data_IF_265231746268
#
_entry.id   IF_265231746268
#
_cell.length_a   1.000
_cell.length_b   1.000
_cell.length_c   1.000
_cell.angle_alpha   90.00
_cell.angle_beta   90.00
_cell.angle_gamma   90.00
#
_symmetry.space_group_name_H-M   'P 1'
#
loop_
_entity.id
_entity.type
_entity.pdbx_description
1 polymer ?
#
# COMPACT_ATOMS: atom_id res chain seq x y z
N UNK A 1 -18.69 -9.94 33.67
CA UNK A 1 -19.79 -8.54 33.67
C UNK A 1 -19.95 -8.92 31.49
N UNK A 2 -21.19 -8.42 31.74
CA UNK A 2 -21.74 -8.53 30.24
C UNK A 2 -21.40 -6.68 30.14
N UNK A 3 -21.48 -6.87 28.49
CA UNK A 3 -21.27 -5.87 27.90
C UNK A 3 -22.55 -6.12 26.99
N UNK A 4 -23.38 -4.88 27.20
CA UNK A 4 -24.47 -4.73 26.20
C UNK A 4 -23.76 -4.20 24.70
N UNK A 5 -24.61 -4.96 24.02
CA UNK A 5 -24.64 -3.70 22.65
C UNK A 5 -24.99 -2.21 22.23
N UNK A 6 -23.72 -1.82 21.97
CA UNK A 6 -24.45 -0.28 22.09
C UNK A 6 -24.12 -0.09 20.31
N UNK A 7 -23.94 1.51 20.07
CA UNK A 7 -23.69 2.05 18.77
C UNK A 7 -22.00 1.76 18.73
N UNK A 8 -21.67 2.05 19.93
CA UNK A 8 -19.89 2.03 20.42
C UNK A 8 -19.56 0.64 20.62
N UNK A 9 -19.91 -0.50 20.81
CA UNK A 9 -19.55 -1.84 21.50
C UNK A 9 -20.65 -3.05 20.76
N UNK A 10 -19.82 -3.85 20.58
CA UNK A 10 -20.41 -5.61 20.39
C UNK A 10 -20.56 -6.23 21.50
N UNK A 11 -21.53 -6.37 21.63
CA UNK A 11 -22.23 -7.79 22.84
C UNK A 11 -20.88 -8.46 23.04
N UNK A 12 -20.69 -8.08 24.48
CA UNK A 12 -19.26 -9.07 24.66
C UNK A 12 -19.52 -9.55 26.34
N UNK A 13 -18.68 -10.78 26.75
CA UNK A 13 -18.25 -11.27 28.09
C UNK A 13 -16.91 -10.72 28.45
N UNK A 14 -17.03 -10.01 29.90
CA UNK A 14 -15.75 -10.19 30.24
C UNK A 14 -15.23 -11.07 31.55
N UNK A 15 -14.57 -11.38 31.46
CA UNK A 15 -14.29 -12.72 33.02
C UNK A 15 -14.26 -11.21 34.13
N UNK A 16 -15.00 -11.57 35.32
CA UNK A 16 -14.80 -10.57 36.14
C UNK A 16 -14.13 -10.39 37.22
N UNK A 17 -13.00 -10.99 37.27
CA UNK A 17 -11.54 -10.59 37.39
C UNK A 17 -10.70 -9.91 36.87
N UNK A 18 -11.03 -9.40 35.75
CA UNK A 18 -10.31 -8.68 34.59
C UNK A 18 -11.22 -6.97 34.52
N UNK A 19 -12.36 -7.35 35.45
CA UNK A 19 -13.00 -5.80 35.57
C UNK A 19 -14.70 -6.37 35.53
N UNK A 20 -15.23 -5.22 36.20
CA UNK A 20 -16.60 -4.17 35.14
C UNK A 20 -16.82 -3.95 33.93
N UNK A 21 -18.38 -3.31 33.82
CA UNK A 21 -18.57 -3.06 32.19
C UNK A 21 -17.56 -1.97 31.94
N UNK A 22 -17.27 -1.08 33.25
CA UNK A 22 -16.79 0.41 32.91
C UNK A 22 -15.22 0.56 32.81
N UNK A 23 -14.91 -0.52 33.16
CA UNK A 23 -13.19 -0.23 33.29
C UNK A 23 -12.92 -1.38 31.85
N UNK A 24 -13.79 -2.08 31.60
CA UNK A 24 -13.72 -2.71 30.41
C UNK A 24 -13.60 -1.93 29.14
N UNK A 25 -15.23 -0.96 28.60
CA UNK A 25 -14.99 0.14 27.80
C UNK A 25 -13.96 1.35 27.94
N UNK A 26 -13.60 1.57 29.44
CA UNK A 26 -12.28 2.17 29.56
C UNK A 26 -10.70 2.31 29.00
N UNK A 27 -10.86 0.94 28.85
CA UNK A 27 -9.71 0.02 28.61
C UNK A 27 -9.62 -0.22 27.08
N UNK A 28 -10.89 -0.41 26.43
CA UNK A 28 -11.45 -0.10 24.94
C UNK A 28 -11.34 1.61 24.52
N UNK A 29 -11.75 2.20 25.03
CA UNK A 29 -11.17 3.25 24.77
C UNK A 29 -10.12 4.05 24.38
N UNK A 30 -9.31 3.35 25.61
CA UNK A 30 -7.33 3.20 25.40
C UNK A 30 -6.32 2.90 24.23
N UNK A 31 -7.46 2.09 23.76
CA UNK A 31 -6.84 1.54 22.66
C UNK A 31 -7.49 1.95 21.76
N UNK A 32 -8.40 2.71 21.45
CA UNK A 32 -8.82 3.35 20.47
C UNK A 32 -8.07 4.49 20.42
N UNK A 33 -7.81 5.07 21.20
CA UNK A 33 -7.06 6.80 21.55
C UNK A 33 -5.79 6.16 20.79
N UNK A 34 -4.91 4.92 21.18
CA UNK A 34 -3.27 4.58 21.03
C UNK A 34 -3.47 4.47 19.60
N UNK A 35 -4.58 3.79 19.02
CA UNK A 35 -4.52 3.90 17.53
C UNK A 35 -4.76 4.90 16.79
N UNK A 36 -5.61 5.58 17.16
CA UNK A 36 -6.09 7.67 16.99
C UNK A 36 -4.76 8.51 16.51
N UNK A 37 -3.99 8.35 17.90
CA UNK A 37 -2.82 8.60 17.88
C UNK A 37 -1.49 8.23 17.34
N UNK A 38 -1.29 7.13 16.50
CA UNK A 38 -0.43 6.67 15.72
C UNK A 38 -0.27 7.07 14.73
N UNK A 39 -1.91 7.52 13.84
CA UNK A 39 -2.41 7.74 12.55
C UNK A 39 -1.88 6.29 11.64
N UNK A 40 -1.02 5.58 11.84
CA UNK A 40 -1.03 3.75 11.51
C UNK A 40 -2.01 3.00 11.65
N UNK A 41 -2.42 1.65 10.96
CA UNK A 41 -2.40 0.42 12.01
C UNK A 41 -1.32 0.56 12.71
N UNK A 42 -1.52 -1.23 13.82
CA UNK A 42 -0.96 -1.47 14.58
C UNK A 42 -1.16 -2.88 14.52
N UNK A 43 0.20 -3.65 14.44
CA UNK A 43 0.07 -5.08 15.28
C UNK A 43 -0.40 -5.26 16.71
N UNK A 44 -0.92 -6.25 16.83
CA UNK A 44 -1.68 -6.59 18.58
C UNK A 44 -0.14 -6.42 19.62
N UNK A 45 1.15 -6.92 19.00
CA UNK A 45 2.23 -7.27 19.20
C UNK A 45 2.39 -5.28 19.82
N UNK A 46 2.57 -4.81 18.97
CA UNK A 46 3.14 -3.04 18.93
C UNK A 46 1.53 -2.31 19.95
N UNK A 47 0.71 -2.82 19.64
CA UNK A 47 -0.45 -2.07 20.53
C UNK A 47 -0.16 -2.61 22.13
N UNK A 48 0.18 -3.78 22.26
CA UNK A 48 0.49 -4.92 24.01
C UNK A 48 1.95 -4.03 24.09
N UNK A 49 3.02 -3.90 23.48
CA UNK A 49 4.25 -2.86 23.66
C UNK A 49 3.96 -1.33 24.32
N UNK A 50 2.68 -1.12 23.57
CA UNK A 50 2.15 0.11 24.02
C UNK A 50 1.27 0.40 25.28
N UNK A 51 0.43 -0.75 25.50
CA UNK A 51 -0.35 -0.81 26.42
C UNK A 51 0.36 -2.22 27.45
N UNK A 52 0.48 -1.93 28.38
CA UNK A 52 1.14 -2.66 29.46
C UNK A 52 -0.41 -3.78 30.12
N UNK A 53 -0.50 -4.47 29.04
CA UNK A 53 -1.15 -5.77 29.51
C UNK A 53 -0.51 -7.12 29.90
N UNK A 54 -0.99 -8.11 30.25
CA UNK A 54 -0.72 -9.42 30.81
C UNK A 54 0.09 -10.22 29.54
N UNK A 55 -0.95 -9.98 28.87
CA UNK A 55 -0.89 -10.98 27.19
C UNK A 55 -1.22 -10.84 25.58
N UNK A 56 -0.96 -10.47 24.82
CA UNK A 56 -1.64 -9.69 23.62
C UNK A 56 -2.83 -10.32 22.99
N UNK A 57 -3.02 -11.45 23.27
CA UNK A 57 -4.41 -11.88 22.89
C UNK A 57 -5.55 -10.93 24.40
N UNK A 58 -5.16 -10.43 25.53
CA UNK A 58 -5.87 -9.72 25.95
C UNK A 58 -6.24 -8.66 25.19
N UNK A 59 -5.53 -7.63 24.59
CA UNK A 59 -5.32 -6.48 23.85
C UNK A 59 -6.19 -6.66 22.66
N UNK A 60 -6.06 -8.03 21.71
CA UNK A 60 -6.81 -8.34 20.83
C UNK A 60 -8.77 -8.76 21.22
N UNK A 61 -9.15 -9.07 22.56
CA UNK A 61 -10.22 -8.99 23.13
C UNK A 61 -10.37 -8.12 23.27
N UNK A 62 -10.04 -7.35 23.81
CA UNK A 62 -10.66 -5.88 24.16
C UNK A 62 -10.76 -5.10 22.30
N UNK A 63 -10.14 -4.88 21.85
CA UNK A 63 -10.13 -4.65 20.40
C UNK A 63 -11.58 -4.89 20.02
N UNK A 64 -11.36 -6.56 19.93
CA UNK A 64 -12.71 -7.16 18.86
C UNK A 64 -14.06 -6.50 19.79
N UNK A 65 -14.19 -5.88 20.86
CA UNK A 65 -15.19 -5.37 21.74
C UNK A 65 -15.86 -3.89 20.93
N UNK A 66 -14.79 -3.30 20.34
CA UNK A 66 -14.99 -2.14 20.13
C UNK A 66 -15.62 -2.10 18.13
N UNK A 67 -16.65 -1.29 18.09
CA UNK A 67 -17.49 -1.18 16.28
C UNK A 67 -16.20 0.19 15.91
N UNK A 68 -15.87 0.69 16.20
CA UNK A 68 -14.83 1.22 15.97
C UNK A 68 -13.47 1.20 15.37
N UNK A 69 -13.21 -0.04 15.79
CA UNK A 69 -11.89 -0.81 15.22
C UNK A 69 -12.30 -2.08 13.92
N UNK A 70 -11.51 -2.11 13.03
CA UNK A 70 -11.06 -3.32 12.20
C UNK A 70 -9.99 -4.13 12.16
N UNK A 71 -9.78 -5.19 12.36
CA UNK A 71 -8.94 -6.02 11.92
C UNK A 71 -8.46 -6.49 10.40
N UNK A 72 -7.34 -6.92 9.90
CA UNK A 72 -7.28 -7.55 8.52
C UNK A 72 -5.54 -7.73 8.95
N UNK A 73 -6.04 -9.30 8.54
CA UNK A 73 -4.01 -10.07 8.45
C UNK A 73 -3.18 -9.54 9.89
N UNK A 74 -3.71 -9.63 11.33
CA UNK A 74 -3.23 -8.96 12.63
C UNK A 74 -2.98 -7.78 12.27
N UNK A 75 -3.41 -6.48 11.69
CA UNK A 75 -3.17 -5.35 11.90
C UNK A 75 -4.64 -4.67 12.29
N UNK A 76 -4.93 -3.77 13.26
CA UNK A 76 -5.62 -3.04 14.38
C UNK A 76 -5.74 -1.98 13.60
N UNK A 77 -6.80 -1.29 13.06
CA UNK A 77 -7.21 0.44 12.87
C UNK A 77 -8.09 0.93 12.58
N UNK A 78 -8.57 2.11 12.59
CA UNK A 78 -10.41 2.42 12.55
C UNK A 78 -10.77 2.10 11.61
N UNK A 79 -12.02 1.59 11.42
CA UNK A 79 -12.90 0.84 10.83
C UNK A 79 -13.54 1.83 9.59
N UNK A 80 -13.10 3.00 9.35
CA UNK A 80 -12.73 4.24 8.69
C UNK A 80 -11.61 4.19 8.00
N UNK A 81 -10.35 3.52 8.49
CA UNK A 81 -9.26 3.31 7.36
C UNK A 81 -9.26 2.41 6.30
N UNK A 82 -8.48 2.93 5.08
CA UNK A 82 -8.91 1.79 4.30
C UNK A 82 -7.96 0.23 4.09
N UNK A 83 -6.94 0.64 5.03
CA UNK A 83 -5.92 -0.22 4.75
C UNK A 83 -6.75 -1.28 6.06
N UNK A 84 -7.51 -1.06 6.63
CA UNK A 84 -7.91 -2.18 7.52
C UNK A 84 -8.95 -3.00 7.48
N UNK A 85 -9.96 -2.21 6.41
CA UNK A 85 -11.44 -2.30 6.19
C UNK A 85 -11.65 -1.42 4.61
N UNK A 86 -11.24 -2.27 3.53
CA UNK A 86 -11.25 -2.12 1.84
C UNK A 86 -12.72 -2.00 1.72
N UNK A 87 -13.30 -1.29 1.71
CA UNK A 87 -14.82 -1.09 1.44
C UNK A 87 -15.03 -0.79 -0.37
N UNK A 88 -14.07 0.02 -0.46
CA UNK A 88 -13.78 0.39 -1.95
C UNK A 88 -13.32 -0.05 -3.03
N UNK A 89 -12.97 -0.15 -4.38
CA UNK A 89 -12.31 -1.35 -4.97
C UNK A 89 -11.14 -0.56 -4.70
N UNK A 90 -11.06 1.28 -4.74
CA UNK A 90 -9.44 1.68 -4.78
C UNK A 90 -8.97 1.18 -3.33
N UNK A 91 -9.25 0.95 -2.11
CA UNK A 91 -8.78 0.49 -1.15
C UNK A 91 -8.37 -0.65 -1.29
N UNK A 92 -9.54 -1.52 -2.36
CA UNK A 92 -9.13 -3.06 -2.41
C UNK A 92 -7.50 -3.33 -3.01
N UNK A 93 -7.32 -2.19 -3.87
CA UNK A 93 -6.03 -2.34 -5.08
C UNK A 93 -5.02 -1.79 -3.81
N UNK A 94 -5.27 -0.43 -3.07
CA UNK A 94 -3.98 -0.15 -2.07
C UNK A 94 -3.91 -1.20 -1.36
N UNK A 95 -4.71 -2.35 -0.48
CA UNK A 95 -4.06 -3.47 0.52
C UNK A 95 -3.26 -4.47 -0.77
N UNK A 96 -4.00 -4.70 -1.71
CA UNK A 96 -3.36 -5.52 -2.72
C UNK A 96 -2.04 -5.48 -3.18
N UNK A 97 -1.80 -3.74 -3.33
CA UNK A 97 -0.15 -3.41 -4.01
C UNK A 97 0.51 -3.33 -2.79
N UNK A 98 0.04 -2.78 -1.84
CA UNK A 98 0.77 -2.51 -0.45
C UNK A 98 1.00 -4.10 -0.30
N UNK A 99 0.42 -5.15 0.52
CA UNK A 99 1.29 -6.61 0.50
C UNK A 99 1.62 -7.19 -0.45
N UNK A 100 1.81 -6.50 -1.98
CA UNK A 100 2.93 -7.15 -2.53
C UNK A 100 3.91 -6.38 -2.50
N UNK A 101 4.42 -5.42 -2.10
CA UNK A 101 5.47 -4.61 -2.28
C UNK A 101 6.04 -4.45 -3.56
N UNK A 102 5.50 -4.91 -4.66
CA UNK A 102 5.53 -4.65 -6.03
C UNK A 102 4.87 -4.37 -7.06
N UNK A 103 4.85 -3.66 -7.87
CA UNK A 103 4.26 -3.12 -9.02
C UNK A 103 3.05 -3.90 -9.85
N UNK A 104 2.21 -4.37 -10.26
CA UNK A 104 1.12 -5.37 -10.69
C UNK A 104 0.85 -4.76 -11.83
N UNK A 105 0.35 -5.67 -12.27
CA UNK A 105 -0.52 -5.40 -13.84
C UNK A 105 -1.73 -5.43 -12.94
N UNK A 106 -2.90 -4.61 -13.87
CA UNK A 106 -4.27 -4.84 -13.37
C UNK A 106 -5.12 -5.74 -13.66
N UNK A 107 -4.91 -6.77 -14.49
CA UNK A 107 -5.21 -8.03 -14.29
C UNK A 107 -4.80 -9.14 -13.04
N UNK A 108 -3.84 -9.15 -12.85
CA UNK A 108 -2.78 -9.63 -11.92
C UNK A 108 -3.48 -9.11 -10.02
N UNK A 109 -3.89 -7.77 -9.85
CA UNK A 109 -4.49 -6.77 -8.88
C UNK A 109 -6.27 -7.90 -8.86
N UNK A 110 -7.13 -7.81 -9.96
CA UNK A 110 -8.24 -7.71 -10.24
C UNK A 110 -7.85 -9.33 -9.82
N UNK A 111 -7.58 -10.51 -9.83
CA UNK A 111 -7.05 -12.03 -9.66
C UNK A 111 -6.95 -11.89 -7.92
N UNK A 112 -5.77 -11.32 -7.80
CA UNK A 112 -5.63 -11.24 -6.37
C UNK A 112 -6.71 -10.58 -5.33
N UNK A 113 -7.64 -9.36 -5.97
CA UNK A 113 -8.95 -8.99 -5.01
C UNK A 113 -9.68 -10.52 -5.08
N UNK A 114 -9.68 -10.82 -6.25
CA UNK A 114 -11.08 -11.72 -6.82
C UNK A 114 -10.66 -13.23 -5.50
N UNK A 115 -9.36 -13.38 -5.10
CA UNK A 115 -8.93 -14.54 -4.58
C UNK A 115 -8.79 -14.07 -2.80
N UNK A 116 -9.16 -13.12 -2.89
CA UNK A 116 -8.75 -12.16 -1.10
C UNK A 116 -10.53 -12.62 -0.38
N UNK A 117 -9.71 -12.53 1.09
CA UNK A 117 -11.13 -12.71 2.03
C UNK A 117 -11.87 -11.76 2.02
N UNK A 118 -11.36 -10.40 1.51
CA UNK A 118 -12.44 -8.92 1.49
C UNK A 118 -13.44 -8.62 0.32
N UNK A 119 -13.43 -9.49 -0.16
CA UNK A 119 -14.47 -9.62 -1.67
C UNK A 119 -15.72 -10.17 -1.45
N UNK A 120 -16.35 -8.72 -0.97
CA UNK A 120 -17.86 -9.15 -0.36
C UNK A 120 -18.93 -8.19 -1.72
N UNK A 121 -18.16 -8.33 -2.83
CA UNK A 121 -19.04 -8.12 -4.61
C UNK A 121 -17.78 -7.85 -5.84
N UNK A 122 -18.82 -8.54 -6.67
CA UNK A 122 -17.67 -9.18 -7.77
C UNK A 122 -17.13 -7.79 -8.31
N UNK A 123 -15.83 -7.41 -8.49
CA UNK A 123 -15.38 -6.16 -9.36
C UNK A 123 -14.78 -6.76 -10.59
N UNK A 124 -15.24 -6.04 -11.61
CA UNK A 124 -14.65 -6.25 -12.74
C UNK A 124 -13.13 -5.85 -13.18
N UNK A 125 -12.45 -6.23 -14.13
CA UNK A 125 -11.35 -6.15 -14.03
C UNK A 125 -11.29 -4.55 -14.86
N UNK A 126 -12.26 -4.22 -15.65
CA UNK A 126 -12.44 -2.98 -16.35
C UNK A 126 -12.38 -1.74 -15.59
N UNK A 127 -13.90 -2.09 -14.13
CA UNK A 127 -13.72 -1.13 -12.94
C UNK A 127 -12.54 -0.54 -12.21
N UNK A 128 -11.33 -1.88 -12.42
CA UNK A 128 -10.37 -1.87 -11.26
C UNK A 128 -9.64 -1.09 -12.17
N UNK A 129 -9.26 -0.97 -13.90
CA UNK A 129 -8.60 -0.01 -14.40
C UNK A 129 -9.19 1.43 -14.47
N UNK A 130 -10.16 1.30 -14.68
CA UNK A 130 -10.87 3.02 -14.65
C UNK A 130 -11.04 3.73 -13.00
N UNK A 131 -10.71 2.44 -11.96
CA UNK A 131 -10.26 3.50 -10.46
C UNK A 131 -8.93 3.68 -10.44
N UNK A 132 -8.03 2.79 -11.11
CA UNK A 132 -6.72 2.80 -10.76
C UNK A 132 -6.37 4.17 -11.64
N UNK A 133 -7.01 4.53 -12.79
CA UNK A 133 -6.53 5.76 -13.29
C UNK A 133 -7.34 6.99 -12.76
N UNK A 134 -8.35 6.60 -11.97
CA UNK A 134 -9.19 7.92 -11.41
C UNK A 134 -8.42 8.89 -10.39
N UNK A 135 -7.62 7.31 -9.26
CA UNK A 135 -6.76 7.74 -7.96
C UNK A 135 -5.80 8.08 -8.56
N UNK A 136 -4.92 9.07 -7.54
CA UNK A 136 -4.08 9.48 -7.60
C UNK A 136 -2.80 8.97 -6.97
N UNK A 137 -3.09 7.91 -6.04
CA UNK A 137 -2.42 6.83 -5.37
C UNK A 137 -1.71 6.02 -6.23
N UNK A 138 -2.19 5.50 -7.24
CA UNK A 138 -1.69 4.87 -8.26
C UNK A 138 -0.98 5.55 -9.83
N UNK A 139 0.32 4.91 -10.08
CA UNK A 139 0.64 5.24 -11.07
C UNK A 139 1.25 4.26 -11.99
N UNK A 140 0.50 4.55 -13.17
CA UNK A 140 0.68 3.58 -13.85
C UNK A 140 2.67 3.86 -14.69
N UNK A 141 3.20 2.77 -14.44
CA UNK A 141 4.70 3.12 -14.60
C UNK A 141 5.13 1.83 -16.37
N UNK A 142 3.73 1.25 -16.36
CA UNK A 142 4.25 0.64 -17.81
C UNK A 142 2.80 0.09 -18.25
N UNK A 143 2.77 -0.38 -19.46
CA UNK A 143 1.77 -1.12 -20.32
C UNK A 143 0.74 -2.01 -19.44
N UNK A 144 -0.75 -1.39 -18.79
CA UNK A 144 -1.16 -2.10 -17.57
C UNK A 144 -0.63 -2.13 -16.14
N UNK A 145 0.41 -1.75 -15.97
CA UNK A 145 1.34 -2.05 -14.57
C UNK A 145 0.90 -0.66 -13.62
N UNK A 146 0.43 -0.81 -12.63
CA UNK A 146 0.50 0.00 -11.86
C UNK A 146 1.33 -0.28 -10.35
N UNK A 147 2.17 1.29 -10.05
CA UNK A 147 2.79 1.10 -8.51
C UNK A 147 1.77 1.97 -7.49
N UNK A 148 2.28 1.94 -6.55
CA UNK A 148 1.67 2.94 -5.30
C UNK A 148 2.43 4.30 -5.62
N UNK A 149 2.11 5.50 -5.51
CA UNK A 149 2.69 6.62 -5.77
C UNK A 149 3.23 7.00 -4.26
N UNK A 150 3.62 6.31 -3.04
CA UNK A 150 4.20 6.17 -1.97
C UNK A 150 5.59 5.46 -2.25
N UNK A 151 5.64 4.80 -3.28
CA UNK A 151 6.75 4.06 -3.47
C UNK A 151 7.77 5.08 -4.28
N UNK A 152 7.94 6.04 -4.91
CA UNK A 152 8.46 7.46 -5.47
C UNK A 152 8.53 6.78 -7.33
N UNK A 153 7.78 6.08 -7.48
CA UNK A 153 7.29 5.87 -8.72
C UNK A 153 6.79 7.25 -9.10
N UNK A 154 7.48 8.13 -10.35
CA UNK A 154 6.86 9.42 -10.99
C UNK A 154 6.19 8.66 -11.99
N UNK A 155 4.95 9.48 -12.42
CA UNK A 155 4.46 9.00 -13.63
C UNK A 155 5.66 8.97 -14.73
N UNK A 156 5.61 7.86 -15.15
CA UNK A 156 6.75 7.62 -16.57
C UNK A 156 7.69 6.31 -16.25
N UNK A 157 7.54 5.61 -17.39
CA UNK A 157 9.02 4.72 -17.25
C UNK A 157 10.30 5.17 -16.56
N UNK A 158 11.20 4.42 -16.33
CA UNK A 158 12.53 4.49 -16.29
C UNK A 158 12.97 5.07 -17.57
N UNK A 159 12.33 4.59 -18.59
CA UNK A 159 12.50 4.86 -19.89
C UNK A 159 12.37 6.82 -20.66
N UNK A 160 11.15 6.84 -19.96
CA UNK A 160 10.92 7.75 -20.17
C UNK A 160 11.82 9.21 -19.14
N UNK A 161 12.44 8.39 -18.20
CA UNK A 161 13.44 9.42 -17.30
C UNK A 161 14.75 9.56 -18.47
N UNK A 162 15.23 8.37 -19.33
CA UNK A 162 16.36 8.40 -19.68
C UNK A 162 15.88 9.01 -20.88
N UNK A 163 14.69 9.13 -21.76
CA UNK A 163 14.13 9.66 -22.73
C UNK A 163 14.32 11.75 -22.43
N UNK A 164 14.11 11.80 -21.22
CA UNK A 164 14.00 13.05 -21.21
C UNK A 164 15.19 13.59 -20.74
N UNK A 165 16.50 12.87 -19.94
CA UNK A 165 17.73 13.07 -20.16
C UNK A 165 18.74 13.33 -21.49
N UNK A 166 18.27 12.14 -22.43
CA UNK A 166 18.94 12.06 -23.88
C UNK A 166 18.11 13.41 -24.32
N UNK A 167 16.65 13.94 -24.41
CA UNK A 167 15.88 14.96 -25.13
C UNK A 167 16.91 16.62 -24.21
N UNK A 168 17.09 16.53 -22.86
CA UNK A 168 17.66 18.13 -22.41
C UNK A 168 19.02 17.93 -22.78
N UNK A 169 20.00 16.50 -22.97
CA UNK A 169 21.27 16.47 -23.47
C UNK A 169 21.10 17.08 -24.78
N UNK A 170 20.29 17.24 -25.68
CA UNK A 170 20.51 17.29 -27.09
C UNK A 170 21.69 17.01 -27.72
N UNK A 171 22.41 15.44 -27.34
CA UNK A 171 23.19 14.77 -27.62
C UNK A 171 23.41 13.84 -27.19
N UNK A 172 24.11 12.32 -27.99
CA UNK A 172 23.96 11.22 -27.54
C UNK A 172 24.74 10.79 -26.74
N UNK A 173 24.48 10.70 -25.78
CA UNK A 173 25.46 10.02 -24.26
C UNK A 173 25.92 8.48 -23.89
N UNK A 174 26.53 8.86 -23.49
CA UNK A 174 27.65 7.52 -23.04
C UNK A 174 26.39 7.01 -21.84
N UNK A 175 26.64 5.57 -22.07
CA UNK A 175 25.87 4.81 -21.21
C UNK A 175 25.86 5.24 -19.71
N UNK A 176 27.22 5.63 -19.16
CA UNK A 176 27.61 5.76 -17.89
C UNK A 176 27.03 7.35 -16.97
N UNK A 177 26.87 7.94 -18.29
CA UNK A 177 26.20 9.44 -17.69
C UNK A 177 24.94 9.35 -17.84
N UNK A 178 24.32 8.53 -18.45
CA UNK A 178 23.06 8.62 -18.72
C UNK A 178 22.44 7.70 -17.10
N UNK A 179 23.44 6.94 -16.93
CA UNK A 179 22.94 6.25 -15.68
C UNK A 179 23.36 7.13 -14.08
N UNK A 180 24.48 8.27 -14.60
CA UNK A 180 24.65 8.92 -13.41
C UNK A 180 23.54 9.86 -13.82
N UNK A 181 23.25 10.61 -14.81
CA UNK A 181 21.92 11.94 -14.57
C UNK A 181 20.79 10.98 -14.07
N UNK A 182 20.36 9.83 -14.85
CA UNK A 182 19.18 9.21 -14.09
C UNK A 182 18.84 8.71 -13.19
N UNK A 183 20.09 8.50 -12.02
CA UNK A 183 20.58 8.12 -10.76
C UNK A 183 20.22 9.95 -9.57
N UNK A 184 20.99 10.78 -10.25
CA UNK A 184 20.91 12.24 -10.26
C UNK A 184 18.93 12.27 -9.78
N UNK A 185 18.30 11.74 -11.16
CA UNK A 185 16.13 12.52 -11.08
C UNK A 185 15.21 11.00 -10.25
N UNK A 186 16.29 10.03 -10.32
CA UNK A 186 15.82 8.90 -10.01
C UNK A 186 15.89 7.96 -8.91
N UNK A 187 15.63 7.47 -8.07
CA UNK A 187 16.59 7.01 -7.09
C UNK A 187 15.71 4.88 -7.67
N UNK A 188 16.87 4.41 -8.70
CA UNK A 188 16.27 3.36 -9.55
C UNK A 188 17.87 2.51 -9.53
N UNK A 189 18.05 1.41 -9.95
CA UNK A 189 19.26 0.52 -10.11
C UNK A 189 19.60 0.32 -11.14
N UNK A 190 21.16 0.93 -11.34
CA UNK A 190 21.97 0.76 -12.83
C UNK A 190 21.34 -0.21 -13.45
N UNK A 191 21.58 -1.69 -12.92
CA UNK A 191 20.61 -2.65 -13.54
C UNK A 191 19.69 -2.46 -14.54
N UNK A 192 18.74 -1.70 -14.48
CA UNK A 192 17.19 -1.64 -14.41
C UNK A 192 17.24 -0.13 -15.71
N UNK A 193 18.40 0.39 -15.68
CA UNK A 193 18.55 1.64 -16.54
C UNK A 193 19.29 1.07 -17.93
N UNK A 194 20.51 -0.15 -17.55
CA UNK A 194 20.78 -0.81 -18.59
C UNK A 194 20.13 -1.36 -19.51
N UNK A 195 18.88 -2.45 -18.59
CA UNK A 195 18.05 -3.38 -19.45
C UNK A 195 17.06 -2.24 -20.21
N UNK A 196 17.16 -1.36 -20.01
CA UNK A 196 15.77 -0.50 -20.31
C UNK A 196 16.58 0.22 -21.64
N UNK A 197 18.02 0.27 -21.79
CA UNK A 197 18.41 1.39 -22.95
C UNK A 197 18.72 0.02 -24.08
N UNK A 198 19.00 -1.50 -23.51
CA UNK A 198 19.32 -2.68 -24.22
C UNK A 198 17.74 -2.66 -24.87
N UNK A 199 16.67 -3.19 -24.09
CA UNK A 199 15.44 -3.55 -24.65
C UNK A 199 14.48 -2.68 -25.22
N UNK A 200 14.72 -1.41 -25.13
CA UNK A 200 12.88 -0.39 -25.66
C UNK A 200 14.20 0.04 -27.09
N UNK A 201 13.10 -0.40 -27.97
CA UNK A 201 13.26 0.06 -29.28
C UNK A 201 13.51 1.85 -29.45
N UNK A 202 12.89 2.13 -28.62
CA UNK A 202 13.24 4.06 -28.35
C UNK A 202 14.68 4.37 -28.04
N UNK A 203 15.74 3.69 -27.74
CA UNK A 203 16.54 4.21 -27.37
C UNK A 203 18.02 3.49 -29.11
N UNK A 204 18.72 4.23 -29.46
CA UNK A 204 19.53 3.37 -30.49
C UNK A 204 20.53 3.93 -30.05
N UNK A 205 21.56 2.94 -30.20
CA UNK A 205 22.87 2.85 -29.97
C UNK A 205 23.74 3.34 -31.19
N UNK A 206 24.38 4.53 -31.09
CA UNK A 206 24.71 4.86 -32.46
C UNK A 206 26.86 4.98 -32.35
N UNK A 207 27.03 4.83 -30.98
CA UNK A 207 28.53 4.45 -31.24
C UNK A 207 29.19 3.37 -29.76
N UNK A 208 30.42 3.15 -29.40
CA UNK A 208 30.36 2.41 -28.56
C UNK A 208 29.76 2.93 -26.95
N UNK A 209 29.03 1.93 -26.54
CA UNK A 209 28.15 2.19 -25.52
C UNK A 209 27.46 3.86 -25.55
N UNK A 210 27.01 4.73 -26.43
CA UNK A 210 26.60 5.75 -26.71
C UNK A 210 24.77 5.65 -27.38
N UNK A 211 24.43 5.95 -26.98
CA UNK A 211 22.92 6.06 -27.07
C UNK A 211 22.66 7.43 -27.17
N UNK A 212 21.46 7.71 -28.50
CA UNK A 212 20.44 8.61 -28.68
C UNK A 212 18.86 8.32 -28.32
N UNK A 213 17.90 9.02 -28.68
CA UNK A 213 16.80 8.49 -28.90
C UNK A 213 16.60 8.12 -30.46
N UNK A 214 15.92 7.28 -30.68
CA UNK A 214 15.11 6.44 -31.85
C UNK A 214 14.53 7.09 -32.63
N UNK A 215 14.47 7.70 -33.54
CA UNK A 215 13.40 8.70 -34.51
C UNK A 215 12.45 7.54 -34.16
#
# INVERSE_FOLDING_TARGET
SVINETDNYHISVGIAEYGDEKKIRSAVDTIVKTIKANKEPLTIEQLHDKLNYEHPKHVEALASVSKHLAHLKDVWGLTKWPTVNPKNIRDKIFVILSENGKPLHFSEIAEAIKDSDFNRKDVTTQAIHNELIKDKRFVLIGRGIYALDSWGYSKGTVADTISGVLKDAREPLHRDEIVRRVLKSRQVKETTILLNLQSKPQFKRVAKATYSLAE
#
